data_IF_829071963328
#
_entry.id   IF_829071963328
#
_cell.length_a   1.000
_cell.length_b   1.000
_cell.length_c   1.000
_cell.angle_alpha   90.00
_cell.angle_beta   90.00
_cell.angle_gamma   90.00
#
_symmetry.space_group_name_H-M   'P 1'
#
loop_
_entity.id
_entity.type
_entity.pdbx_description
1 polymer ?
#
# COMPACT_ATOMS: atom_id res chain seq x y z
N UNK A 1 -5.48 8.89 -7.50
CA UNK A 1 -5.78 9.41 -8.87
C UNK A 1 -4.74 8.58 -9.72
N UNK A 2 -5.46 7.34 -10.23
CA UNK A 2 -4.81 6.24 -10.80
C UNK A 2 -5.57 5.75 -12.50
N UNK A 3 -6.58 7.02 -12.32
CA UNK A 3 -7.16 6.74 -13.78
C UNK A 3 -6.98 6.51 -14.99
N UNK A 4 -5.32 7.69 -15.66
CA UNK A 4 -4.81 7.23 -16.62
C UNK A 4 -4.68 6.00 -16.94
N UNK A 5 -4.02 5.16 -15.84
CA UNK A 5 -3.34 4.09 -15.85
C UNK A 5 -4.90 3.02 -15.87
N UNK A 6 -5.31 3.06 -15.34
CA UNK A 6 -6.12 2.35 -15.02
C UNK A 6 -7.14 2.14 -16.90
N UNK A 7 -7.36 2.74 -17.03
CA UNK A 7 -8.11 2.90 -18.15
C UNK A 7 -7.20 2.88 -19.91
N UNK A 8 -6.47 3.67 -19.00
CA UNK A 8 -4.64 4.37 -20.90
C UNK A 8 -4.32 2.48 -21.22
N UNK A 9 -3.91 1.85 -19.83
CA UNK A 9 -3.33 0.91 -19.99
C UNK A 9 -4.12 -0.68 -19.86
N UNK A 10 -5.17 -0.28 -20.26
CA UNK A 10 -6.49 -0.96 -20.05
C UNK A 10 -6.44 -2.06 -18.91
N UNK A 11 -6.39 -1.47 -17.71
CA UNK A 11 -5.97 -2.89 -16.62
C UNK A 11 -7.06 -3.83 -16.29
N UNK A 12 -8.01 -3.21 -16.20
CA UNK A 12 -9.41 -3.11 -15.94
C UNK A 12 -9.63 -4.30 -17.26
N UNK A 13 -9.43 -4.36 -17.93
CA UNK A 13 -9.97 -5.46 -19.12
C UNK A 13 -8.66 -6.52 -19.04
N UNK A 14 -7.23 -6.56 -18.92
CA UNK A 14 -6.72 -7.53 -19.19
C UNK A 14 -6.79 -8.35 -17.95
N UNK A 15 -7.10 -9.34 -18.14
CA UNK A 15 -6.83 -10.46 -17.03
C UNK A 15 -5.56 -10.42 -16.79
N UNK A 16 -4.06 -10.27 -17.37
CA UNK A 16 -3.09 -10.61 -16.29
C UNK A 16 -2.54 -9.39 -15.72
N UNK A 17 -2.86 -7.98 -15.61
CA UNK A 17 -2.81 -6.72 -14.82
C UNK A 17 -3.62 -6.94 -13.66
N UNK A 18 -5.14 -7.82 -13.73
CA UNK A 18 -6.55 -7.73 -13.25
C UNK A 18 -6.05 -8.54 -11.73
N UNK A 19 -5.27 -9.41 -12.35
CA UNK A 19 -4.90 -10.46 -10.92
C UNK A 19 -4.31 -9.86 -9.90
N UNK A 20 -3.04 -9.00 -9.93
CA UNK A 20 -2.04 -8.19 -9.14
C UNK A 20 -2.98 -6.67 -8.68
N UNK A 21 -3.97 -6.56 -9.98
CA UNK A 21 -4.92 -5.06 -9.63
C UNK A 21 -5.23 -5.59 -8.22
N UNK A 22 -6.32 -6.53 -7.67
CA UNK A 22 -7.26 -6.83 -7.07
C UNK A 22 -6.10 -7.79 -5.39
N UNK A 23 -5.14 -8.24 -6.01
CA UNK A 23 -4.47 -9.24 -5.40
C UNK A 23 -3.50 -8.24 -4.21
N UNK A 24 -2.74 -7.23 -4.86
CA UNK A 24 -1.44 -6.21 -4.44
C UNK A 24 -2.48 -5.85 -3.02
N UNK A 25 -3.54 -5.13 -2.62
CA UNK A 25 -4.12 -4.59 -2.20
C UNK A 25 -4.27 -5.04 -0.71
N UNK A 26 -4.69 -6.56 -1.11
CA UNK A 26 -4.83 -7.88 0.16
C UNK A 26 -3.84 -7.90 0.58
N UNK A 27 -2.31 -8.48 0.10
CA UNK A 27 -1.76 -8.23 0.82
C UNK A 27 -1.08 -7.32 1.39
N UNK A 28 -1.09 -6.04 0.73
CA UNK A 28 -0.52 -4.58 1.53
C UNK A 28 -1.68 -4.54 3.31
N UNK A 29 -2.99 -4.91 3.30
CA UNK A 29 -3.33 -4.88 4.30
C UNK A 29 -3.17 -6.05 5.19
N UNK A 30 -2.80 -7.29 4.64
CA UNK A 30 -2.34 -8.01 5.61
C UNK A 30 -0.52 -7.64 6.15
N UNK A 31 -0.13 -7.56 5.51
CA UNK A 31 1.18 -6.98 5.62
C UNK A 31 1.32 -5.83 6.65
N UNK A 32 0.37 -4.75 6.79
CA UNK A 32 0.49 -3.70 7.73
C UNK A 32 -0.46 -4.57 8.60
N UNK A 33 -1.44 -5.30 8.87
CA UNK A 33 -1.93 -6.19 9.84
C UNK A 33 -0.85 -6.53 10.79
N UNK A 34 -0.32 -7.49 10.56
CA UNK A 34 1.09 -8.31 11.13
C UNK A 34 1.97 -7.32 11.55
N UNK A 35 2.29 -6.26 11.06
CA UNK A 35 3.32 -4.95 11.94
C UNK A 35 2.63 -4.56 13.11
N UNK A 36 1.31 -4.12 12.85
CA UNK A 36 0.22 -3.43 14.15
C UNK A 36 0.09 -4.58 15.31
N UNK A 37 -0.27 -5.73 14.77
CA UNK A 37 -0.51 -6.84 16.04
C UNK A 37 0.43 -7.55 16.48
N UNK A 38 1.23 -7.85 15.32
CA UNK A 38 2.85 -9.15 16.03
C UNK A 38 3.83 -7.74 16.01
N UNK A 39 3.99 -6.82 15.61
CA UNK A 39 5.29 -6.06 15.95
C UNK A 39 5.08 -4.93 16.80
N UNK A 40 4.07 -4.64 17.53
CA UNK A 40 3.24 -3.60 17.95
C UNK A 40 3.72 -2.24 17.46
N UNK A 41 3.17 -2.38 16.16
CA UNK A 41 3.30 -1.05 15.36
C UNK A 41 2.25 -0.05 15.78
N UNK A 42 2.04 1.15 15.86
CA UNK A 42 1.15 1.93 15.56
C UNK A 42 0.22 1.80 14.55
N UNK A 43 -1.18 1.60 14.87
CA UNK A 43 -2.14 1.72 14.05
C UNK A 43 -2.85 3.32 13.50
N UNK A 44 -3.32 3.35 12.41
CA UNK A 44 -3.57 4.64 11.92
C UNK A 44 -4.14 5.64 13.36
N UNK A 45 -3.62 6.28 13.60
CA UNK A 45 -4.12 7.42 14.31
C UNK A 45 -4.35 8.78 13.67
N UNK A 46 -4.18 9.01 12.91
CA UNK A 46 -4.73 10.88 11.76
C UNK A 46 -5.33 9.81 10.66
N UNK A 47 -6.66 10.84 10.55
CA UNK A 47 -7.24 10.76 9.28
C UNK A 47 -5.98 11.65 7.89
N UNK A 48 -5.49 10.89 7.15
CA UNK A 48 -4.95 12.03 6.13
C UNK A 48 -5.77 11.92 4.95
N UNK A 49 -6.00 13.12 4.13
CA UNK A 49 -6.78 13.17 2.62
C UNK A 49 -5.54 12.37 1.96
N UNK A 50 -6.85 11.27 1.17
CA UNK A 50 -6.58 10.27 0.58
C UNK A 50 -5.22 10.74 -0.84
N UNK A 51 -5.09 11.99 -1.06
CA UNK A 51 -4.05 12.47 -2.01
C UNK A 51 -2.64 12.61 -1.36
N UNK A 52 -2.39 12.42 0.03
CA UNK A 52 -1.19 12.27 0.41
C UNK A 52 -0.38 10.99 0.04
N UNK A 53 0.87 11.45 -0.31
CA UNK A 53 1.92 10.05 -1.11
C UNK A 53 1.70 8.94 -0.40
N UNK A 54 1.65 7.89 -0.86
CA UNK A 54 1.22 6.70 -0.32
C UNK A 54 1.98 6.53 1.21
N UNK A 55 3.29 6.26 0.75
CA UNK A 55 4.83 6.07 1.44
C UNK A 55 4.60 6.94 2.54
N UNK A 56 4.22 8.40 2.72
CA UNK A 56 4.84 9.76 3.44
C UNK A 56 3.15 9.09 4.15
N UNK A 57 1.70 8.77 3.76
CA UNK A 57 0.65 8.38 4.39
C UNK A 57 0.41 7.70 5.50
N UNK A 58 1.69 6.40 4.93
CA UNK A 58 1.49 5.46 5.90
C UNK A 58 2.58 6.05 7.13
N UNK A 59 3.52 6.71 6.88
CA UNK A 59 4.61 7.18 7.83
C UNK A 59 3.49 8.57 9.14
N UNK A 60 2.96 9.04 8.11
CA UNK A 60 2.58 10.58 8.88
C UNK A 60 0.93 9.68 10.25
N UNK A 61 0.55 8.86 8.92
CA UNK A 61 -1.01 8.23 9.80
C UNK A 61 -0.78 7.07 11.19
N UNK A 62 0.82 7.00 11.17
CA UNK A 62 1.12 6.24 12.34
C UNK A 62 1.87 6.98 13.63
N UNK A 63 2.13 8.00 13.51
CA UNK A 63 2.68 9.08 14.41
C UNK A 63 4.56 9.11 13.82
N UNK A 64 4.82 8.71 12.58
CA UNK A 64 6.50 8.88 12.47
C UNK A 64 6.69 7.50 13.14
N UNK A 65 6.55 6.49 13.65
CA UNK A 65 7.02 5.31 14.26
C UNK A 65 8.33 4.72 13.05
N UNK A 66 9.45 4.32 13.95
CA UNK A 66 10.34 3.63 13.07
C UNK A 66 10.56 2.75 12.78
N UNK A 67 8.96 1.96 13.15
CA UNK A 67 8.61 0.35 12.13
C UNK A 67 7.97 1.20 11.07
N UNK A 68 7.30 2.32 10.50
CA UNK A 68 6.05 2.42 9.62
C UNK A 68 7.44 3.24 8.45
N UNK A 69 8.35 3.37 8.50
CA UNK A 69 9.32 3.88 7.74
C UNK A 69 9.68 2.33 6.93
N UNK A 70 10.11 1.18 7.41
CA UNK A 70 9.85 0.03 7.19
C UNK A 70 9.03 -0.57 6.54
N UNK A 71 7.66 -0.19 7.03
CA UNK A 71 6.40 -0.40 6.20
C UNK A 71 6.84 -0.15 4.86
N UNK A 72 6.76 1.17 5.18
CA UNK A 72 6.39 1.99 3.80
C UNK A 72 7.44 1.57 2.49
N UNK A 73 8.52 1.29 2.53
CA UNK A 73 9.45 0.56 2.44
C UNK A 73 9.18 -0.41 1.31
N UNK A 74 9.21 -1.07 2.85
CA UNK A 74 8.62 -3.07 2.38
C UNK A 74 7.57 -3.12 1.80
N UNK A 75 6.43 -2.27 1.63
CA UNK A 75 5.01 -2.68 0.23
C UNK A 75 5.68 -2.16 -0.78
N UNK A 76 6.43 -0.89 -1.00
CA UNK A 76 6.54 -0.37 -2.17
C UNK A 76 7.57 -1.95 -3.33
N UNK A 77 8.71 -2.55 -2.43
CA UNK A 77 8.79 -3.48 -2.92
C UNK A 77 8.30 -5.04 -2.79
N UNK A 78 7.45 -4.67 -2.29
CA UNK A 78 6.26 -6.30 -2.19
C UNK A 78 5.14 -5.95 -3.82
N UNK A 79 4.89 -4.61 -3.89
CA UNK A 79 4.30 -4.63 -4.91
C UNK A 79 4.95 -4.37 -6.22
N UNK A 80 6.14 -3.88 -5.93
CA UNK A 80 6.92 -4.10 -7.25
C UNK A 80 7.11 -5.64 -7.63
N UNK A 81 7.14 -6.31 -6.90
CA UNK A 81 7.33 -8.00 -7.21
C UNK A 81 6.02 -8.54 -7.67
N UNK A 82 4.71 -8.28 -7.24
CA UNK A 82 3.87 -8.61 -7.39
C UNK A 82 3.47 -8.24 -8.76
N UNK A 83 3.69 -7.07 -9.07
CA UNK A 83 3.26 -6.55 -10.62
C UNK A 83 4.42 -7.04 -11.93
N UNK A 84 5.61 -7.96 -11.10
CA UNK A 84 6.32 -7.76 -12.43
C UNK A 84 6.57 -9.16 -12.64
#
# INVERSE_FOLDING_TARGET
VNEPILFGAPIVLNPIFFVPFIFTPIVNVWIFKFFVDTLNMNSFSANLPWVTPGPLGIVLGTNFQVLSFILAGLLVVVDTIIYY
#
